data_IF_977167270671
#
_entry.id   IF_977167270671
#
_cell.length_a   1.000
_cell.length_b   1.000
_cell.length_c   1.000
_cell.angle_alpha   90.00
_cell.angle_beta   90.00
_cell.angle_gamma   90.00
#
_symmetry.space_group_name_H-M   'P 1'
#
loop_
_entity.id
_entity.type
_entity.pdbx_description
1 polymer ?
#
# COMPACT_ATOMS: atom_id res chain seq x y z
N UNK A 1 -0.86 -5.38 -43.16
CA UNK A 1 -0.79 -4.22 -42.21
C UNK A 1 -1.66 -3.78 -41.37
N UNK A 2 -3.30 -3.67 -41.73
CA UNK A 2 -3.41 -3.15 -40.88
C UNK A 2 -4.00 -3.84 -39.57
N UNK A 3 -3.86 -4.95 -39.45
CA UNK A 3 -3.82 -6.23 -38.83
C UNK A 3 -2.74 -6.04 -37.21
N UNK A 4 -1.33 -5.26 -38.04
CA UNK A 4 -0.23 -5.33 -37.25
C UNK A 4 -0.37 -3.99 -36.30
N UNK A 5 -0.76 -2.94 -37.35
CA UNK A 5 -1.08 -1.62 -36.58
C UNK A 5 -1.88 -1.77 -35.33
N UNK A 6 -3.02 -2.64 -35.46
CA UNK A 6 -3.51 -2.56 -34.29
C UNK A 6 -3.13 -3.00 -33.01
N UNK A 7 -1.80 -3.84 -33.39
CA UNK A 7 -1.59 -5.08 -32.39
C UNK A 7 -0.80 -3.97 -31.58
N UNK A 8 0.23 -3.29 -32.13
CA UNK A 8 0.92 -2.24 -32.06
C UNK A 8 0.70 -1.20 -31.30
N UNK A 9 -0.90 -0.71 -31.36
CA UNK A 9 -1.12 0.38 -30.53
C UNK A 9 -2.04 -0.37 -29.13
N UNK A 10 -2.61 -1.47 -29.43
CA UNK A 10 -2.49 -2.01 -28.09
C UNK A 10 -1.85 -2.44 -27.03
N UNK A 11 -0.54 -2.56 -27.74
CA UNK A 11 0.66 -2.88 -26.54
C UNK A 11 1.03 -1.78 -25.82
N UNK A 12 0.64 -0.37 -26.76
CA UNK A 12 1.04 0.95 -25.86
C UNK A 12 0.13 0.97 -24.87
N UNK A 13 -1.28 1.10 -25.18
CA UNK A 13 -2.05 1.12 -24.19
C UNK A 13 -2.05 0.78 -22.85
N UNK A 14 -0.92 -0.60 -22.10
CA UNK A 14 -0.49 -0.96 -21.18
C UNK A 14 0.52 -0.77 -20.54
N UNK A 15 1.09 0.75 -21.21
CA UNK A 15 2.79 0.89 -20.42
C UNK A 15 2.35 2.56 -19.65
N UNK A 16 1.30 2.94 -19.89
CA UNK A 16 0.50 4.10 -19.43
C UNK A 16 0.70 3.75 -17.53
N UNK A 17 2.01 3.88 -16.83
CA UNK A 17 2.33 4.31 -16.19
C UNK A 17 1.82 5.35 -15.53
N UNK A 18 0.57 5.70 -15.03
CA UNK A 18 0.74 6.97 -14.21
C UNK A 18 1.41 7.66 -13.31
N UNK A 19 2.34 8.47 -14.12
CA UNK A 19 3.79 8.85 -13.65
C UNK A 19 2.99 9.98 -12.97
N UNK A 20 2.86 10.39 -11.45
CA UNK A 20 3.02 11.32 -10.76
C UNK A 20 3.82 12.45 -10.89
N UNK A 21 3.26 13.68 -10.91
CA UNK A 21 4.95 14.68 -10.78
C UNK A 21 4.32 15.37 -9.40
N UNK A 22 5.71 15.32 -8.51
CA UNK A 22 5.78 15.81 -7.25
C UNK A 22 6.42 17.07 -7.25
N UNK A 23 5.99 17.84 -6.82
CA UNK A 23 6.93 19.14 -6.35
C UNK A 23 7.24 19.61 -5.30
N UNK A 24 8.73 20.09 -5.45
CA UNK A 24 9.71 20.50 -3.61
C UNK A 24 9.68 21.86 -4.22
N UNK A 25 9.85 22.92 -3.21
CA UNK A 25 10.36 23.73 -3.34
C UNK A 25 11.74 24.00 -2.48
N UNK A 26 12.73 24.64 -3.07
CA UNK A 26 13.80 25.00 -2.16
C UNK A 26 14.49 26.62 -2.48
N UNK A 27 14.44 26.95 -1.10
CA UNK A 27 14.61 28.22 -1.08
C UNK A 27 15.35 28.90 0.36
N UNK A 28 15.32 29.82 0.57
CA UNK A 28 15.73 30.41 2.09
C UNK A 28 14.64 31.38 2.84
N UNK A 29 15.07 31.49 4.06
CA UNK A 29 14.38 32.38 5.15
C UNK A 29 14.89 32.90 5.96
N UNK A 30 15.73 34.19 6.19
CA UNK A 30 16.65 34.86 6.94
C UNK A 30 17.93 33.26 6.73
N UNK A 31 18.41 33.41 7.73
CA UNK A 31 19.54 32.74 8.15
C UNK A 31 19.18 30.75 7.37
N UNK A 32 17.82 30.46 7.24
CA UNK A 32 17.63 28.99 7.71
C UNK A 32 17.61 28.53 5.74
N UNK A 33 17.76 27.31 5.44
CA UNK A 33 17.40 26.77 4.08
C UNK A 33 16.64 25.97 4.52
N UNK A 34 15.93 25.72 3.24
CA UNK A 34 14.99 24.43 3.07
C UNK A 34 14.30 24.05 1.96
N UNK A 35 14.00 22.64 2.27
CA UNK A 35 13.35 22.07 1.02
C UNK A 35 12.17 22.10 1.79
N UNK A 36 10.75 21.99 0.46
CA UNK A 36 9.41 22.01 1.51
C UNK A 36 8.33 21.14 -0.08
N UNK A 37 7.93 19.97 0.20
CA UNK A 37 8.03 19.47 1.64
C UNK A 37 9.46 18.73 1.67
N UNK A 38 9.94 18.79 3.27
CA UNK A 38 10.88 18.30 3.42
C UNK A 38 11.12 16.40 3.52
N UNK A 39 10.05 15.72 3.93
CA UNK A 39 10.00 14.41 3.55
C UNK A 39 8.75 14.19 3.08
N UNK A 40 9.06 13.64 1.57
CA UNK A 40 8.06 13.20 0.58
C UNK A 40 8.04 12.03 0.09
N UNK A 41 6.60 11.24 0.28
CA UNK A 41 6.32 10.14 0.25
C UNK A 41 6.05 9.99 -1.54
N UNK A 42 6.57 9.27 -2.34
CA UNK A 42 5.78 8.56 -3.79
C UNK A 42 6.04 7.07 -4.01
N UNK A 43 4.99 6.72 -5.02
CA UNK A 43 5.17 5.96 -5.82
C UNK A 43 6.68 5.69 -6.62
N UNK A 44 6.61 4.27 -7.07
CA UNK A 44 7.91 3.49 -7.77
C UNK A 44 7.07 4.71 -9.40
N UNK A 45 8.34 4.95 -10.30
CA UNK A 45 8.09 6.04 -11.05
C UNK A 45 7.56 7.21 -11.41
N UNK A 46 7.22 7.76 -10.57
CA UNK A 46 6.56 9.15 -10.06
C UNK A 46 8.08 9.84 -10.14
N UNK A 47 8.00 11.43 -10.89
CA UNK A 47 8.85 12.26 -10.85
C UNK A 47 8.82 13.15 -9.72
N UNK A 48 9.72 13.51 -9.14
CA UNK A 48 10.32 14.90 -8.31
C UNK A 48 10.82 15.98 -8.89
N UNK A 49 10.10 17.25 -9.27
CA UNK A 49 10.73 18.28 -9.80
C UNK A 49 10.91 19.77 -8.23
N UNK A 50 12.39 19.65 -8.69
CA UNK A 50 12.47 20.88 -7.84
C UNK A 50 12.34 22.55 -8.24
N UNK A 51 11.54 23.29 -7.49
CA UNK A 51 11.78 24.65 -8.20
C UNK A 51 12.63 25.56 -6.74
N UNK A 52 13.21 26.73 -7.65
CA UNK A 52 13.72 27.29 -6.82
C UNK A 52 12.87 28.79 -6.06
N UNK A 53 12.95 28.73 -5.03
CA UNK A 53 12.08 29.85 -4.18
C UNK A 53 12.86 31.53 -4.55
N UNK A 54 13.89 31.23 -4.48
CA UNK A 54 15.01 32.29 -3.76
C UNK A 54 15.91 31.37 -3.42
N UNK A 55 16.98 32.38 -4.25
CA UNK A 55 18.60 31.95 -3.94
C UNK A 55 19.22 30.84 -4.99
N UNK A 56 20.38 30.28 -4.24
CA UNK A 56 21.05 29.46 -5.61
C UNK A 56 20.73 27.58 -4.64
N UNK A 57 20.50 27.16 -4.88
CA UNK A 57 20.63 25.62 -4.63
C UNK A 57 20.76 24.52 -5.53
N UNK A 58 21.08 23.74 -5.21
CA UNK A 58 21.14 22.07 -6.03
C UNK A 58 20.43 20.84 -5.00
N UNK A 59 20.65 20.17 -5.84
CA UNK A 59 19.75 18.61 -5.17
C UNK A 59 20.70 17.55 -5.39
N UNK A 60 21.23 17.07 -4.07
CA UNK A 60 22.96 16.06 -4.08
C UNK A 60 22.07 15.02 -3.44
N UNK A 61 21.99 14.17 -4.08
CA UNK A 61 21.19 12.71 -3.40
C UNK A 61 22.63 11.35 -3.60
N UNK A 62 24.22 12.44 -3.68
CA UNK A 62 25.06 11.49 -3.67
C UNK A 62 25.88 11.77 -2.31
N UNK A 63 26.46 12.27 -1.78
CA UNK A 63 26.90 12.54 -0.40
C UNK A 63 26.92 13.23 0.40
N UNK A 64 26.63 13.15 1.79
CA UNK A 64 26.35 14.18 2.32
C UNK A 64 26.77 14.89 2.87
N UNK A 65 26.80 16.10 2.54
CA UNK A 65 27.35 17.81 2.64
C UNK A 65 27.97 17.75 4.02
N UNK A 66 27.33 17.70 4.81
CA UNK A 66 27.53 18.10 6.39
C UNK A 66 29.02 16.69 7.00
N UNK A 67 28.53 15.21 6.93
CA UNK A 67 29.33 14.23 6.91
C UNK A 67 30.78 13.75 5.87
N UNK A 68 30.22 13.96 5.05
CA UNK A 68 31.09 13.97 3.77
C UNK A 68 30.93 12.05 3.49
N UNK A 69 30.51 10.96 3.99
CA UNK A 69 29.56 10.18 3.62
C UNK A 69 28.75 9.88 2.91
N UNK A 70 29.08 8.57 1.77
CA UNK A 70 27.84 8.76 0.88
C UNK A 70 26.35 8.46 1.41
N UNK A 71 25.24 8.89 1.01
CA UNK A 71 23.78 8.37 1.48
C UNK A 71 23.66 7.43 0.88
N UNK A 72 24.49 6.02 -0.28
CA UNK A 72 23.70 5.42 0.50
C UNK A 72 22.23 5.06 -0.33
N UNK A 73 21.72 5.65 -1.21
CA UNK A 73 20.60 5.57 -1.87
C UNK A 73 20.40 4.46 -3.04
N UNK A 74 19.27 3.92 -2.76
CA UNK A 74 18.78 3.05 -3.99
C UNK A 74 19.83 3.09 -5.43
N UNK A 75 19.30 4.54 -5.98
CA UNK A 75 19.90 5.04 -7.34
C UNK A 75 20.30 6.45 -6.97
N UNK A 76 21.57 7.16 -7.12
CA UNK A 76 22.53 8.12 -7.36
C UNK A 76 21.60 8.85 -8.36
N UNK A 77 21.76 10.16 -7.70
CA UNK A 77 20.95 11.82 -8.02
C UNK A 77 21.57 12.91 -7.87
N UNK A 78 22.15 13.42 -8.67
CA UNK A 78 22.69 14.85 -8.74
C UNK A 78 22.35 16.44 -9.76
N UNK A 79 22.16 17.29 -9.16
CA UNK A 79 22.10 18.56 -10.29
C UNK A 79 23.09 19.27 -10.30
N UNK A 80 23.37 20.41 -11.29
CA UNK A 80 23.59 21.44 -10.84
C UNK A 80 23.63 22.65 -10.43
N UNK A 81 24.06 23.49 -9.87
CA UNK A 81 23.50 24.36 -9.02
C UNK A 81 23.13 25.82 -9.75
N UNK A 82 21.17 25.67 -9.87
CA UNK A 82 20.79 26.72 -10.33
C UNK A 82 20.24 28.00 -9.24
N UNK A 83 20.45 29.36 -9.60
CA UNK A 83 20.11 30.71 -9.35
C UNK A 83 19.34 31.40 -9.60
N UNK A 84 18.21 30.54 -10.64
CA UNK A 84 17.18 31.97 -10.76
C UNK A 84 16.19 31.17 -10.15
N UNK A 85 15.37 32.04 -9.77
CA UNK A 85 14.03 32.28 -8.73
C UNK A 85 12.93 32.17 -9.93
N UNK A 86 12.18 30.51 -9.35
CA UNK A 86 11.11 30.43 -10.12
C UNK A 86 11.84 29.07 -11.18
N UNK A 87 12.82 28.61 -11.22
CA UNK A 87 13.51 28.00 -12.16
C UNK A 87 13.36 26.34 -11.97
N UNK A 88 13.82 25.58 -12.50
CA UNK A 88 13.81 24.15 -11.67
C UNK A 88 15.46 24.24 -11.47
N UNK A 89 15.58 23.59 -10.28
CA UNK A 89 16.35 23.30 -9.98
C UNK A 89 16.47 21.76 -10.41
N UNK A 90 16.03 20.96 -10.11
CA UNK A 90 16.45 19.44 -10.45
C UNK A 90 14.62 18.53 -10.89
N UNK A 91 14.64 17.69 -11.84
CA UNK A 91 13.73 17.05 -11.73
C UNK A 91 14.32 15.56 -11.86
N UNK A 92 13.50 14.55 -10.92
CA UNK A 92 14.27 13.11 -11.47
C UNK A 92 13.34 12.04 -11.41
N UNK A 93 13.24 11.27 -12.17
CA UNK A 93 11.89 10.13 -12.09
C UNK A 93 12.80 8.95 -11.09
N UNK A 94 12.12 8.60 -10.18
CA UNK A 94 12.36 7.32 -8.94
C UNK A 94 12.13 5.64 -9.45
N UNK A 95 12.86 5.31 -10.02
CA UNK A 95 12.46 3.64 -10.51
C UNK A 95 12.72 2.46 -9.86
N UNK A 96 13.64 2.85 -8.70
CA UNK A 96 13.75 1.91 -7.68
C UNK A 96 13.12 2.59 -5.68
N UNK A 97 12.31 1.29 -5.56
CA UNK A 97 11.34 1.51 -4.54
C UNK A 97 12.31 1.65 -3.26
N UNK A 98 12.29 2.18 -1.93
CA UNK A 98 13.34 2.56 -0.86
C UNK A 98 13.63 4.09 -0.43
N UNK A 99 13.92 4.22 0.44
CA UNK A 99 14.40 5.42 1.40
C UNK A 99 15.46 6.35 0.79
N UNK A 100 15.43 7.75 -0.10
CA UNK A 100 16.19 8.66 -0.68
C UNK A 100 16.74 9.90 0.32
N UNK A 101 17.59 10.12 0.89
CA UNK A 101 18.24 11.45 1.50
C UNK A 101 18.99 12.08 -0.01
N UNK A 102 19.13 13.31 0.34
CA UNK A 102 19.63 14.72 -0.41
C UNK A 102 19.95 15.83 0.80
N UNK A 103 20.92 16.49 0.45
CA UNK A 103 20.46 18.09 0.79
C UNK A 103 21.34 18.77 -0.69
N UNK A 104 20.93 20.27 0.32
CA UNK A 104 21.86 21.46 -0.70
C UNK A 104 23.53 21.13 -0.44
N UNK A 105 24.40 21.21 -1.30
CA UNK A 105 25.56 20.81 -1.04
C UNK A 105 26.29 22.05 -1.43
N UNK A 106 25.89 23.76 -1.73
CA UNK A 106 25.96 24.83 -1.77
C UNK A 106 26.62 24.94 -0.23
N UNK A 107 27.62 25.56 0.47
CA UNK A 107 28.05 25.92 1.53
C UNK A 107 27.99 25.20 2.53
N UNK A 108 26.97 26.17 3.14
CA UNK A 108 26.78 25.51 4.44
C UNK A 108 25.33 25.56 5.00
N UNK A 109 24.60 25.36 3.16
CA UNK A 109 22.88 24.99 3.39
C UNK A 109 22.62 23.91 3.93
N UNK A 110 23.23 22.74 3.86
CA UNK A 110 22.99 21.48 4.23
C UNK A 110 23.02 21.82 5.81
N UNK A 111 23.57 21.90 6.61
CA UNK A 111 23.96 22.24 8.19
C UNK A 111 22.78 23.10 8.46
N UNK A 112 22.18 24.10 7.59
CA UNK A 112 21.31 25.22 8.56
C UNK A 112 20.17 25.30 7.86
N UNK A 113 19.67 23.60 7.15
CA UNK A 113 18.33 22.74 7.64
C UNK A 113 17.82 22.03 5.98
N UNK A 114 18.77 22.38 5.36
CA UNK A 114 18.52 22.32 3.74
C UNK A 114 18.59 21.00 3.30
N UNK A 115 17.95 19.88 4.03
CA UNK A 115 17.67 18.37 4.23
C UNK A 115 16.81 18.03 3.61
N UNK A 116 16.61 16.81 2.64
CA UNK A 116 15.32 16.08 2.55
C UNK A 116 15.52 14.64 2.14
N UNK A 117 14.19 14.10 2.35
CA UNK A 117 14.46 12.41 2.25
C UNK A 117 12.74 12.12 0.91
N UNK A 118 13.10 11.27 0.10
CA UNK A 118 11.77 11.08 -0.55
C UNK A 118 11.40 9.32 -0.08
N UNK A 119 10.70 8.76 0.48
CA UNK A 119 10.32 7.55 0.49
C UNK A 119 9.62 6.98 -0.89
N UNK A 120 9.89 5.98 -1.55
CA UNK A 120 9.27 5.39 -2.76
C UNK A 120 9.00 4.13 -2.28
N UNK A 121 7.74 4.14 -2.57
CA UNK A 121 7.17 2.85 -2.34
C UNK A 121 7.20 2.45 -3.42
N UNK A 122 6.72 0.81 -3.42
CA UNK A 122 6.52 -0.39 -4.53
C UNK A 122 5.50 -0.05 -4.94
N UNK A 123 5.41 0.11 -6.45
CA UNK A 123 3.93 0.31 -7.00
C UNK A 123 3.44 -1.35 -7.38
N UNK A 124 2.59 -1.38 -6.57
CA UNK A 124 1.74 -2.87 -6.52
C UNK A 124 1.31 -2.48 -7.92
N UNK A 125 0.73 -4.01 -9.23
CA UNK A 125 0.24 -3.71 -10.07
C UNK A 125 -1.17 -3.37 -9.27
N UNK A 126 -1.92 -2.48 -10.22
CA UNK A 126 -3.39 -2.49 -9.77
C UNK A 126 -3.99 -3.88 -10.13
N UNK A 127 -4.81 -4.56 -9.43
CA UNK A 127 -5.55 -5.62 -9.57
C UNK A 127 -5.66 -5.80 -11.05
N UNK A 128 -6.01 -6.82 -11.98
CA UNK A 128 -6.24 -6.84 -13.37
C UNK A 128 -6.80 -8.17 -13.82
N UNK A 129 -8.12 -8.10 -14.17
CA UNK A 129 -9.10 -9.28 -14.35
C UNK A 129 -8.84 -9.33 -16.09
N UNK A 130 -8.22 -10.50 -16.12
CA UNK A 130 -7.77 -11.61 -17.49
C UNK A 130 -9.19 -12.02 -18.23
N UNK A 131 -9.68 -10.70 -18.47
CA UNK A 131 -11.30 -11.06 -19.42
C UNK A 131 -10.60 -11.55 -20.67
N UNK A 132 -9.81 -11.45 -21.21
CA UNK A 132 -9.30 -12.61 -22.57
C UNK A 132 -9.53 -13.67 -22.61
N UNK A 133 -8.20 -14.04 -21.72
CA UNK A 133 -8.16 -15.52 -21.24
C UNK A 133 -9.69 -16.05 -20.77
N UNK A 134 -10.25 -15.44 -19.97
CA UNK A 134 -11.89 -15.92 -19.43
C UNK A 134 -12.83 -16.08 -20.95
N UNK A 135 -12.75 -15.21 -21.87
CA UNK A 135 -13.68 -15.29 -23.12
C UNK A 135 -12.76 -16.52 -23.77
N UNK A 136 -11.27 -17.09 -24.01
CA UNK A 136 -11.11 -17.55 -24.71
C UNK A 136 -11.11 -19.37 -24.06
N UNK A 137 -11.23 -19.61 -23.17
CA UNK A 137 -11.91 -20.58 -22.35
C UNK A 137 -12.99 -20.85 -22.34
N UNK A 138 -14.42 -19.53 -21.99
CA UNK A 138 -15.63 -19.79 -21.99
C UNK A 138 -16.21 -19.11 -23.12
N UNK A 139 -16.19 -18.63 -24.19
CA UNK A 139 -16.86 -17.76 -24.65
C UNK A 139 -17.81 -18.40 -25.62
N UNK A 140 -17.74 -20.00 -25.61
CA UNK A 140 -18.43 -20.76 -26.38
C UNK A 140 -20.03 -21.01 -25.30
N UNK A 141 -19.83 -20.41 -23.59
CA UNK A 141 -20.69 -20.69 -23.24
C UNK A 141 -21.41 -19.49 -22.82
N UNK A 142 -21.19 -18.46 -24.00
CA UNK A 142 -21.17 -16.65 -23.45
C UNK A 142 -20.20 -16.04 -22.62
N UNK A 143 -19.82 -16.55 -21.59
CA UNK A 143 -18.74 -16.13 -20.60
C UNK A 143 -17.85 -15.47 -21.04
N UNK A 144 -17.71 -13.85 -20.71
CA UNK A 144 -16.75 -13.44 -21.89
C UNK A 144 -15.97 -12.61 -20.74
N UNK A 145 -16.11 -12.24 -19.46
CA UNK A 145 -15.20 -11.63 -18.14
C UNK A 145 -15.28 -12.12 -17.23
N UNK A 146 -14.53 -11.87 -16.26
CA UNK A 146 -13.87 -12.61 -15.01
C UNK A 146 -16.03 -12.74 -14.01
N UNK A 147 -16.35 -11.72 -14.16
CA UNK A 147 -17.53 -11.65 -13.20
C UNK A 147 -18.51 -12.24 -13.82
N UNK A 148 -19.06 -12.15 -15.19
CA UNK A 148 -19.75 -13.41 -15.39
C UNK A 148 -19.28 -14.54 -15.31
N UNK A 149 -18.06 -15.32 -15.28
CA UNK A 149 -17.91 -16.44 -14.90
C UNK A 149 -18.02 -17.01 -13.66
N UNK A 150 -17.54 -16.13 -12.31
CA UNK A 150 -17.87 -16.08 -11.24
C UNK A 150 -19.56 -16.11 -10.90
N UNK A 151 -20.56 -15.52 -11.62
CA UNK A 151 -22.00 -15.13 -11.80
C UNK A 151 -22.45 -16.85 -11.71
N UNK A 152 -21.87 -17.09 -12.81
CA UNK A 152 -22.28 -18.58 -13.72
C UNK A 152 -22.36 -19.59 -12.78
N UNK A 153 -20.86 -19.42 -12.02
CA UNK A 153 -20.23 -21.00 -11.09
C UNK A 153 -21.87 -20.60 -9.85
N UNK A 154 -22.14 -19.13 -9.38
CA UNK A 154 -22.82 -18.74 -8.31
C UNK A 154 -24.06 -19.68 -8.56
N UNK A 155 -24.39 -19.43 -9.28
CA UNK A 155 -25.94 -19.66 -10.17
C UNK A 155 -26.10 -21.18 -10.73
N UNK A 156 -25.41 -21.77 -11.24
CA UNK A 156 -25.40 -23.07 -11.90
C UNK A 156 -24.96 -23.94 -10.76
N UNK A 157 -23.54 -23.79 -10.06
CA UNK A 157 -22.81 -24.80 -9.06
C UNK A 157 -22.83 -24.55 -7.31
N UNK A 158 -23.52 -22.79 -7.39
CA UNK A 158 -23.90 -22.91 -6.03
C UNK A 158 -23.01 -22.33 -5.28
N UNK A 159 -21.88 -21.89 -5.83
CA UNK A 159 -20.28 -21.52 -5.14
C UNK A 159 -20.65 -19.87 -4.66
N UNK A 160 -20.20 -20.14 -3.73
CA UNK A 160 -19.69 -18.79 -3.19
C UNK A 160 -18.43 -18.02 -3.67
N UNK A 161 -17.94 -16.87 -3.80
CA UNK A 161 -17.21 -15.97 -4.37
C UNK A 161 -15.56 -16.86 -3.48
N UNK A 162 -15.82 -17.19 -2.82
CA UNK A 162 -14.39 -17.83 -2.14
C UNK A 162 -14.35 -18.97 -2.78
N UNK A 163 -14.98 -19.79 -3.07
CA UNK A 163 -15.18 -21.35 -3.96
C UNK A 163 -14.42 -20.98 -5.33
N UNK A 164 -15.65 -19.99 -6.28
CA UNK A 164 -15.30 -19.58 -7.23
C UNK A 164 -13.87 -18.97 -7.47
N UNK A 165 -13.34 -18.12 -6.54
CA UNK A 165 -12.03 -17.66 -6.92
C UNK A 165 -10.46 -18.73 -6.47
N UNK A 166 -10.94 -19.80 -5.92
CA UNK A 166 -10.05 -20.85 -5.75
C UNK A 166 -10.10 -21.96 -6.70
N UNK A 167 -11.01 -21.94 -7.70
CA UNK A 167 -11.31 -22.87 -8.65
C UNK A 167 -10.60 -23.18 -9.57
N UNK A 168 -9.85 -24.62 -10.25
CA UNK A 168 -8.84 -24.35 -11.14
C UNK A 168 -9.46 -24.31 -12.59
N UNK A 169 -10.80 -24.43 -12.69
CA UNK A 169 -10.98 -24.68 -13.87
C UNK A 169 -11.67 -26.10 -14.21
N UNK A 170 -11.30 -26.66 -13.45
CA UNK A 170 -11.66 -28.79 -13.42
C UNK A 170 -12.62 -28.96 -12.88
N UNK A 171 -13.20 -29.90 -13.73
CA UNK A 171 -13.10 -30.52 -15.28
C UNK A 171 -13.42 -30.13 -16.21
N UNK A 172 -13.63 -28.70 -16.21
CA UNK A 172 -14.07 -28.24 -17.59
C UNK A 172 -13.63 -27.53 -18.31
N UNK A 173 -12.28 -26.89 -17.87
CA UNK A 173 -10.93 -26.45 -18.73
C UNK A 173 -9.81 -26.65 -17.25
N UNK A 174 -8.73 -26.37 -18.13
CA UNK A 174 -7.21 -26.34 -17.51
C UNK A 174 -6.51 -25.33 -17.41
N UNK A 175 -6.28 -24.72 -16.49
CA UNK A 175 -5.55 -23.22 -16.42
C UNK A 175 -4.04 -23.76 -15.98
N UNK A 176 -3.85 -24.72 -16.17
CA UNK A 176 -2.40 -24.76 -16.62
C UNK A 176 -1.88 -24.22 -14.77
N UNK A 177 -2.69 -25.22 -13.71
CA UNK A 177 -2.12 -24.90 -12.65
C UNK A 177 -2.50 -23.48 -12.31
N UNK A 178 -3.54 -22.63 -12.52
CA UNK A 178 -3.94 -21.17 -12.27
C UNK A 178 -5.46 -21.70 -11.75
N UNK A 179 -5.84 -20.58 -10.67
CA UNK A 179 -7.17 -20.36 -10.55
C UNK A 179 -7.73 -19.25 -10.94
N UNK A 180 -8.89 -19.02 -10.85
CA UNK A 180 -9.93 -17.94 -11.01
C UNK A 180 -9.26 -16.61 -10.59
N UNK A 181 -8.41 -16.83 -9.16
CA UNK A 181 -8.12 -15.95 -8.14
C UNK A 181 -6.98 -15.25 -9.04
N UNK A 182 -5.82 -16.20 -9.63
CA UNK A 182 -4.69 -15.90 -10.32
C UNK A 182 -4.83 -14.70 -12.05
N UNK A 183 -6.18 -15.44 -12.32
CA UNK A 183 -6.55 -14.66 -13.70
C UNK A 183 -7.89 -13.19 -13.15
N UNK A 184 -8.81 -13.70 -12.48
CA UNK A 184 -9.44 -12.67 -12.12
C UNK A 184 -9.16 -11.48 -10.86
N UNK A 185 -7.96 -11.11 -10.75
CA UNK A 185 -7.48 -10.87 -9.48
C UNK A 185 -8.10 -9.37 -8.54
N UNK A 186 -8.97 -8.76 -9.62
CA UNK A 186 -10.11 -7.68 -9.09
C UNK A 186 -11.39 -8.33 -8.68
N UNK A 187 -12.05 -9.13 -9.64
CA UNK A 187 -12.81 -9.89 -8.88
C UNK A 187 -12.65 -10.87 -7.69
N UNK A 188 -12.01 -11.31 -7.79
CA UNK A 188 -11.40 -11.60 -6.67
C UNK A 188 -10.94 -11.19 -5.18
N UNK A 189 -10.72 -9.65 -5.24
CA UNK A 189 -10.43 -9.12 -4.09
C UNK A 189 -11.12 -8.93 -2.89
N UNK A 190 -12.40 -9.46 -2.92
CA UNK A 190 -13.12 -9.91 -1.60
C UNK A 190 -12.42 -10.76 -0.84
N UNK A 191 -11.81 -12.09 -1.55
CA UNK A 191 -11.29 -12.60 -0.68
C UNK A 191 -9.89 -12.53 0.48
N UNK A 192 -9.34 -11.69 -0.49
CA UNK A 192 -8.11 -10.66 0.71
C UNK A 192 -8.68 -10.17 1.93
N UNK A 193 -9.37 -9.48 1.72
CA UNK A 193 -10.04 -9.11 3.17
C UNK A 193 -10.45 -10.20 4.20
N UNK A 194 -10.53 -11.23 3.70
CA UNK A 194 -11.17 -12.18 4.49
C UNK A 194 -10.22 -12.83 5.18
N UNK A 195 -9.07 -12.37 5.27
CA UNK A 195 -7.67 -13.00 6.51
C UNK A 195 -7.94 -11.77 8.15
N UNK A 196 -9.39 -11.60 7.92
CA UNK A 196 -9.14 -11.35 9.69
C UNK A 196 -9.43 -13.10 10.22
N UNK A 197 -7.49 -13.30 10.46
CA UNK A 197 -7.14 -14.61 11.30
C UNK A 197 -8.00 -14.26 12.40
N UNK A 198 -9.09 -13.86 13.00
CA UNK A 198 -9.34 -14.07 14.09
C UNK A 198 -8.11 -14.78 14.90
N UNK A 199 -7.14 -14.26 15.43
CA UNK A 199 -5.82 -14.85 16.18
C UNK A 199 -6.57 -15.52 17.48
N UNK A 200 -6.85 -16.80 16.77
CA UNK A 200 -6.73 -17.84 17.76
C UNK A 200 -5.57 -17.85 19.04
N UNK A 201 -5.48 -16.62 19.12
CA UNK A 201 -4.86 -16.52 20.84
C UNK A 201 -6.05 -16.84 21.32
N UNK A 202 -5.78 -18.15 22.50
CA UNK A 202 -6.79 -18.94 23.18
C UNK A 202 -6.78 -17.57 24.05
N UNK A 203 -7.72 -16.59 24.01
CA UNK A 203 -8.02 -15.59 25.19
C UNK A 203 -8.35 -16.50 26.21
N UNK A 204 -7.30 -17.01 27.31
CA UNK A 204 -7.52 -17.69 28.62
C UNK A 204 -8.08 -16.88 29.22
N UNK A 205 -9.14 -17.39 29.32
CA UNK A 205 -10.37 -16.81 30.28
C UNK A 205 -9.48 -16.21 31.41
N UNK A 206 -9.40 -14.68 31.52
CA UNK A 206 -9.19 -13.86 32.73
C UNK A 206 -10.21 -13.32 33.74
N UNK A 207 -10.81 -14.18 35.16
CA UNK A 207 -11.51 -13.04 35.92
C UNK A 207 -11.02 -12.15 36.06
N UNK A 208 -11.70 -11.05 35.61
CA UNK A 208 -11.88 -9.84 36.19
C UNK A 208 -12.16 -9.04 37.67
N UNK A 209 -13.56 -9.37 38.17
CA UNK A 209 -13.81 -8.78 39.27
C UNK A 209 -15.81 -8.74 39.38
N UNK A 210 -15.99 -9.01 40.70
CA UNK A 210 -17.25 -9.44 40.58
C UNK A 210 -18.26 -8.27 40.87
N UNK A 211 -19.42 -8.55 40.75
CA UNK A 211 -20.37 -7.68 41.00
C UNK A 211 -21.74 -8.18 41.71
N UNK A 212 -22.48 -7.47 42.44
CA UNK A 212 -23.93 -7.90 42.83
C UNK A 212 -24.83 -7.92 42.44
N UNK A 213 -25.73 -7.46 42.98
CA UNK A 213 -27.14 -7.69 41.84
C UNK A 213 -27.38 -6.20 42.22
N UNK A 214 -26.93 -5.29 42.42
CA UNK A 214 -26.71 -3.45 42.22
C UNK A 214 -25.92 -3.34 41.62
N UNK A 215 -25.19 -4.14 40.55
CA UNK A 215 -23.97 -3.33 39.72
C UNK A 215 -22.69 -2.91 40.77
N UNK A 216 -22.46 -3.18 41.96
CA UNK A 216 -21.19 -2.50 42.56
C UNK A 216 -20.21 -3.79 42.79
N UNK A 217 -19.35 -3.28 42.06
CA UNK A 217 -17.66 -4.34 42.25
C UNK A 217 -17.58 -4.76 44.08
N UNK A 218 -17.61 -6.11 44.41
CA UNK A 218 -17.62 -6.74 46.02
C UNK A 218 -16.51 -7.63 45.63
N UNK A 219 -15.70 -7.58 46.91
CA UNK A 219 -15.05 -9.11 47.88
C UNK A 219 -15.85 -10.51 47.95
N UNK A 220 -15.51 -11.64 47.44
CA UNK A 220 -16.02 -12.30 47.38
C UNK A 220 -16.45 -12.94 48.99
N UNK A 221 -16.86 -12.19 49.58
CA UNK A 221 -17.36 -12.49 51.40
C UNK A 221 -18.36 -12.78 51.76
N UNK A 222 -19.24 -13.70 51.93
CA UNK A 222 -19.98 -13.81 52.46
C UNK A 222 -20.51 -14.49 51.49
N UNK A 223 -22.21 -15.15 52.31
CA UNK A 223 -23.52 -15.45 51.13
C UNK A 223 -23.97 -14.64 50.57
N UNK A 224 -23.75 -14.80 48.99
CA UNK A 224 -24.08 -13.94 48.01
C UNK A 224 -24.37 -14.16 46.69
N UNK A 225 -25.10 -13.72 45.83
CA UNK A 225 -25.47 -14.11 44.58
C UNK A 225 -24.40 -13.04 43.71
N UNK A 226 -23.35 -13.60 43.09
CA UNK A 226 -22.12 -12.29 42.65
C UNK A 226 -22.43 -13.12 40.60
N UNK A 227 -21.90 -12.45 40.06
CA UNK A 227 -21.82 -12.11 38.57
C UNK A 227 -20.17 -11.88 38.63
N UNK A 228 -19.49 -12.99 38.33
CA UNK A 228 -18.19 -12.92 37.83
C UNK A 228 -17.93 -12.27 36.44
N UNK A 229 -17.36 -11.40 36.49
CA UNK A 229 -16.87 -10.80 34.76
C UNK A 229 -15.55 -11.22 34.31
N UNK A 230 -15.68 -11.04 32.90
CA UNK A 230 -13.99 -11.80 32.50
C UNK A 230 -13.70 -10.86 31.37
N UNK A 231 -12.51 -11.13 31.40
CA UNK A 231 -11.74 -10.45 30.00
C UNK A 231 -12.63 -10.43 28.94
N UNK A 232 -13.02 -11.80 28.42
CA UNK A 232 -13.99 -11.62 26.93
C UNK A 232 -15.19 -11.28 27.17
N UNK A 233 -15.57 -10.28 27.80
CA UNK A 233 -17.26 -9.76 28.04
C UNK A 233 -18.19 -11.22 28.99
N UNK A 234 -17.88 -12.45 28.81
CA UNK A 234 -18.50 -13.44 29.51
C UNK A 234 -19.05 -13.00 30.86
N UNK A 235 -19.71 -13.40 31.48
CA UNK A 235 -20.80 -13.40 32.92
C UNK A 235 -21.20 -14.52 33.05
N UNK A 236 -20.55 -15.04 34.46
CA UNK A 236 -20.73 -16.10 35.01
C UNK A 236 -21.46 -15.45 36.68
N UNK A 237 -23.27 -16.43 36.78
CA UNK A 237 -23.72 -15.84 37.63
C UNK A 237 -23.51 -17.55 38.70
N UNK A 238 -22.45 -17.18 39.92
CA UNK A 238 -22.37 -17.88 41.04
C UNK A 238 -23.16 -17.58 41.99
N UNK A 239 -23.74 -18.59 43.11
CA UNK A 239 -24.07 -18.41 44.82
C UNK A 239 -22.69 -18.57 45.83
N UNK A 240 -22.29 -17.92 46.46
CA UNK A 240 -21.32 -17.99 47.13
C UNK A 240 -22.26 -18.52 48.46
N UNK A 241 -21.65 -19.73 49.07
CA UNK A 241 -21.84 -20.40 50.19
C UNK A 241 -20.87 -20.65 51.06
N UNK A 242 -20.12 -19.44 51.24
CA UNK A 242 -19.00 -20.17 52.56
C UNK A 242 -20.22 -19.81 53.85
#
# INVERSE_FOLDING_TARGET
>A
MKNLLLSILSIISLLCFSQTTHTVNGGMSGNTFYFTPENLIIEQGDNVVWINDSGCHDVNGTTNSITNEPFNNPESFASDVTCEVGAVIFAYTFNVPGLYNYDCSIGSHAVNGMIGTITVNETEPECEDDNSLIEEYFGNFFISDCTALVNYLSSNYGYDLVTSCNWDGQPMNDFGSLTIADICECTCTETQNSSVFESQIAKKEKYLFSINTHGSTIERNGKAIVFDVYNSGKVVKKIIIN
#
